data_IF_441102599050
#
_entry.id   IF_441102599050
#
_cell.length_a   1.000
_cell.length_b   1.000
_cell.length_c   1.000
_cell.angle_alpha   90.00
_cell.angle_beta   90.00
_cell.angle_gamma   90.00
#
_symmetry.space_group_name_H-M   'P 1'
#
loop_
_entity.id
_entity.type
_entity.pdbx_description
1 polymer ?
#
# COMPACT_ATOMS: atom_id res chain seq x y z
N UNK A 1 -6.76 26.03 20.56
CA UNK A 1 -7.47 25.13 19.91
C UNK A 1 -7.95 25.35 19.14
N UNK A 2 -7.88 24.77 17.10
CA UNK A 2 -7.47 23.48 17.62
C UNK A 2 -6.35 23.53 16.09
N UNK A 3 -5.14 22.06 16.83
CA UNK A 3 -4.43 22.18 15.72
C UNK A 3 -4.99 20.96 14.88
N UNK A 4 -5.58 21.68 13.43
CA UNK A 4 -5.79 21.17 12.49
C UNK A 4 -4.71 20.34 11.66
N UNK A 5 -4.32 19.47 12.62
CA UNK A 5 -3.52 18.62 12.07
C UNK A 5 -3.91 17.47 11.09
N UNK A 6 -4.45 18.05 9.69
CA UNK A 6 -4.51 17.10 8.15
C UNK A 6 -3.35 16.39 8.42
N UNK A 7 -3.88 14.87 8.84
CA UNK A 7 -3.45 13.59 8.73
C UNK A 7 -3.29 13.28 7.65
N UNK A 8 -2.28 14.31 6.90
CA UNK A 8 -1.58 13.42 5.59
C UNK A 8 -1.53 12.44 5.96
N UNK A 9 -2.12 11.70 5.13
CA UNK A 9 -1.94 10.07 5.39
C UNK A 9 -0.47 9.46 4.78
N UNK A 10 -0.01 9.86 6.08
CA UNK A 10 1.99 9.41 5.96
C UNK A 10 1.39 8.03 6.89
N UNK A 11 1.37 6.70 5.55
CA UNK A 11 1.96 5.17 6.05
C UNK A 11 3.55 5.40 6.60
N UNK A 12 3.47 4.71 7.90
CA UNK A 12 4.89 4.65 8.66
C UNK A 12 5.76 3.33 7.47
N UNK A 13 6.95 3.32 7.22
CA UNK A 13 7.80 2.44 6.28
C UNK A 13 7.42 1.05 7.13
N UNK A 14 6.84 0.29 8.51
CA UNK A 14 6.50 -0.61 8.46
C UNK A 14 5.39 -1.01 8.53
N UNK A 15 4.55 -0.25 8.23
CA UNK A 15 3.06 -0.05 7.49
C UNK A 15 2.92 -0.41 5.93
N UNK A 16 4.25 0.01 5.43
CA UNK A 16 4.13 0.10 4.05
C UNK A 16 4.60 -1.36 4.12
N UNK A 17 5.72 -2.15 4.67
CA UNK A 17 6.12 -3.09 4.73
C UNK A 17 5.18 -4.62 4.63
N UNK A 18 3.86 -3.76 6.00
CA UNK A 18 3.20 -5.01 5.65
C UNK A 18 2.11 -4.74 4.58
N UNK A 19 1.95 -3.78 3.83
CA UNK A 19 1.43 -3.77 3.11
C UNK A 19 2.14 -4.34 1.66
N UNK A 20 3.33 -4.68 1.71
CA UNK A 20 3.71 -5.32 0.72
C UNK A 20 3.86 -6.65 0.93
N UNK A 21 4.21 -7.04 1.95
CA UNK A 21 4.19 -8.65 2.26
C UNK A 21 2.95 -9.45 1.92
N UNK A 22 1.88 -8.45 2.39
CA UNK A 22 0.69 -9.13 2.04
C UNK A 22 0.18 -8.60 0.56
N UNK A 23 0.37 -8.08 -0.22
CA UNK A 23 0.82 -7.84 -1.59
C UNK A 23 1.23 -9.01 -2.29
N UNK A 24 2.29 -8.71 -2.00
CA UNK A 24 3.22 -9.88 -2.86
C UNK A 24 2.80 -11.57 -2.29
N UNK A 25 2.12 -11.77 -1.14
CA UNK A 25 1.87 -13.14 -0.40
C UNK A 25 0.26 -13.50 -1.53
N UNK A 26 -0.60 -12.36 -1.53
CA UNK A 26 -1.28 -12.60 -2.30
C UNK A 26 -0.95 -12.82 -4.00
N UNK A 27 -0.29 -12.27 -4.15
CA UNK A 27 0.31 -12.44 -6.13
C UNK A 27 0.53 -13.99 -6.18
N UNK A 28 1.81 -14.45 -4.84
CA UNK A 28 2.37 -15.69 -4.91
C UNK A 28 1.20 -16.70 -4.78
N UNK A 29 0.26 -16.67 -3.88
CA UNK A 29 -0.58 -17.93 -3.79
C UNK A 29 -1.71 -17.95 -4.77
N UNK A 30 -1.57 -16.69 -6.01
CA UNK A 30 -2.63 -16.90 -6.80
C UNK A 30 -3.65 -16.79 -6.95
N UNK A 31 -4.03 -15.80 -6.34
CA UNK A 31 -5.46 -15.17 -5.62
C UNK A 31 -5.36 -13.84 -6.56
N UNK A 32 -4.59 -13.36 -6.47
CA UNK A 32 -4.48 -11.87 -7.45
C UNK A 32 -3.41 -12.09 -9.27
N UNK A 33 -4.84 -11.88 -10.28
CA UNK A 33 -4.31 -11.96 -11.17
C UNK A 33 -3.67 -10.95 -11.57
N UNK A 34 -2.72 -11.02 -12.83
CA UNK A 34 -2.04 -9.03 -13.00
C UNK A 34 -2.89 -8.35 -13.22
N UNK A 35 -4.36 -8.51 -13.86
CA UNK A 35 -5.24 -7.32 -13.95
C UNK A 35 -6.00 -6.54 -12.77
N UNK A 36 -5.91 -7.52 -11.36
CA UNK A 36 -6.17 -6.56 -10.56
C UNK A 36 -5.48 -6.63 -9.34
N UNK A 37 -4.17 -6.42 -9.61
CA UNK A 37 -3.18 -5.99 -8.48
C UNK A 37 -3.34 -4.45 -8.52
N UNK A 38 -3.51 -3.72 -9.20
CA UNK A 38 -3.71 -2.47 -9.06
C UNK A 38 -5.07 -2.31 -8.15
N UNK A 39 -5.71 -2.80 -8.43
CA UNK A 39 -6.90 -2.95 -7.61
C UNK A 39 -6.82 -3.20 -6.64
N UNK A 40 -6.40 -4.33 -6.22
CA UNK A 40 -5.90 -5.08 -5.02
C UNK A 40 -5.07 -4.64 -3.90
N UNK A 41 -3.90 -3.65 -4.47
CA UNK A 41 -2.96 -2.78 -3.96
C UNK A 41 -4.04 -1.75 -3.11
N UNK A 42 -4.84 -0.67 -3.69
CA UNK A 42 -5.53 -0.01 -3.43
C UNK A 42 -7.07 -0.31 -1.90
N UNK A 43 -7.17 -1.70 -2.81
CA UNK A 43 -7.76 -2.45 -1.30
C UNK A 43 -7.21 -2.33 -0.13
N UNK A 44 -5.81 -3.28 -0.42
CA UNK A 44 -4.95 -2.98 0.85
C UNK A 44 -4.69 -1.76 2.07
N UNK A 45 -4.43 -0.93 0.84
CA UNK A 45 -4.11 0.62 1.39
C UNK A 45 -5.55 1.11 2.19
N UNK A 46 -6.72 1.05 2.00
CA UNK A 46 -7.32 1.62 1.93
C UNK A 46 -8.41 0.75 3.63
N UNK A 47 -7.82 -0.52 3.20
CA UNK A 47 -8.28 -1.68 4.89
C UNK A 47 -6.99 -1.01 6.11
N UNK A 48 -5.82 -0.63 5.71
CA UNK A 48 -4.80 -0.46 6.51
C UNK A 48 -5.20 0.99 7.06
N UNK A 49 -5.06 1.87 6.59
CA UNK A 49 -5.47 3.60 6.89
C UNK A 49 -6.47 3.94 7.02
N UNK A 50 -7.61 3.45 6.55
CA UNK A 50 -9.45 3.80 6.23
C UNK A 50 -9.12 5.02 5.41
N UNK A 51 -8.20 5.43 4.43
CA UNK A 51 -8.19 6.29 3.03
C UNK A 51 -8.48 5.80 2.22
N UNK A 52 -9.61 6.20 1.60
CA UNK A 52 -10.58 6.05 0.38
C UNK A 52 -9.82 6.54 -1.11
N UNK A 53 -8.43 6.92 -1.05
CA UNK A 53 -7.87 8.05 -1.85
C UNK A 53 -6.25 7.53 -1.79
N UNK A 54 -6.41 6.18 -1.84
CA UNK A 54 -4.84 5.73 -1.91
C UNK A 54 -3.65 6.06 -2.68
N UNK A 55 -2.93 7.10 -1.89
CA UNK A 55 -2.00 7.45 -2.77
C UNK A 55 -1.14 7.05 -4.34
N UNK A 56 -1.21 7.88 -5.22
CA UNK A 56 -0.65 7.18 -6.27
C UNK A 56 0.74 6.66 -6.46
N UNK A 57 1.25 7.17 -5.85
CA UNK A 57 2.73 7.35 -5.69
C UNK A 57 2.84 5.76 -4.54
N UNK A 58 2.42 5.74 -3.50
CA UNK A 58 2.40 4.42 -2.79
C UNK A 58 1.65 3.40 -3.44
N UNK A 59 0.87 3.28 -4.63
CA UNK A 59 0.26 2.35 -4.94
C UNK A 59 1.48 1.75 -6.65
N UNK A 60 2.15 2.93 -6.61
CA UNK A 60 3.08 2.60 -7.58
C UNK A 60 4.30 2.47 -7.01
N UNK A 61 4.63 2.29 -5.45
CA UNK A 61 5.96 1.77 -4.83
C UNK A 61 5.56 0.51 -4.86
N UNK A 62 4.29 0.06 -4.23
CA UNK A 62 3.71 -1.35 -4.26
C UNK A 62 3.96 -2.49 -5.47
N UNK A 63 3.83 -1.75 -6.36
CA UNK A 63 3.96 -2.36 -7.74
C UNK A 63 4.93 -2.89 -8.55
N UNK A 64 5.97 -1.76 -7.94
CA UNK A 64 7.36 -2.16 -8.80
C UNK A 64 8.28 -2.81 -7.50
N UNK A 65 7.94 -3.45 -6.76
CA UNK A 65 8.53 -4.59 -6.01
C UNK A 65 8.47 -3.74 -4.63
N UNK A 66 8.10 -4.82 -3.71
CA UNK A 66 8.34 -4.03 -1.85
C UNK A 66 10.33 -3.95 -1.53
N UNK A 67 10.78 -4.87 -2.38
CA UNK A 67 12.34 -4.86 -2.36
C UNK A 67 13.04 -4.02 -2.97
N UNK A 68 12.90 -2.75 -2.99
CA UNK A 68 13.99 -1.40 -2.99
C UNK A 68 14.56 -1.33 -1.42
N UNK A 69 15.08 -2.20 -1.15
CA UNK A 69 15.51 -2.53 0.01
C UNK A 69 16.95 -2.71 -0.89
N UNK A 70 17.96 -1.74 -1.12
CA UNK A 70 19.27 -1.02 -1.36
C UNK A 70 20.48 -1.30 -2.56
N UNK A 71 21.18 -0.85 -2.91
CA UNK A 71 22.49 -0.88 -2.02
C UNK A 71 22.42 0.17 -1.12
#
# INVERSE_FOLDING_TARGET
MENDSRSDGFISAHDFDILCDAFEASVEEGRVTKAHRIQHAKNLVRELTGQENADKHLISRMMRGCHATQP
#
